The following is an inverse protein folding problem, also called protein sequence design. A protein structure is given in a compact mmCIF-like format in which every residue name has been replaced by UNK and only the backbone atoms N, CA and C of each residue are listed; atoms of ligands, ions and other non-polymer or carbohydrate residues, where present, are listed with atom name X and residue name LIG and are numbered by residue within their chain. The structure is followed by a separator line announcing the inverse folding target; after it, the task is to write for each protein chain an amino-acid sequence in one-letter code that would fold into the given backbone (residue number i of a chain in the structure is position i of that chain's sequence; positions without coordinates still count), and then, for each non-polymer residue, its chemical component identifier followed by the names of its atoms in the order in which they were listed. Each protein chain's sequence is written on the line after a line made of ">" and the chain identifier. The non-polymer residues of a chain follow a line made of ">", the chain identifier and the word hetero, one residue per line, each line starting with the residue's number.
data_IF_159710299038
#
_entry.id   IF_159710299038
#
_cell.length_a   1.000
_cell.length_b   1.000
_cell.length_c   1.000
_cell.angle_alpha   90.00
_cell.angle_beta   90.00
_cell.angle_gamma   90.00
#
_symmetry.space_group_name_H-M   'P 1'
#
loop_
_entity.id
_entity.type
_entity.pdbx_description
1 polymer ?
#
# COMPACT_ATOMS: atom_id res chain seq x y z
N UNK A 1 -14.91 17.24 28.55
CA UNK A 1 -14.45 16.92 27.49
C UNK A 1 -14.84 17.05 26.05
N UNK A 2 -14.13 17.19 25.31
CA UNK A 2 -13.88 17.84 24.07
C UNK A 2 -15.31 17.29 22.92
N UNK A 3 -15.85 18.11 22.12
CA UNK A 3 -17.08 18.18 21.35
C UNK A 3 -16.67 16.36 20.55
N UNK A 4 -15.74 16.43 19.80
CA UNK A 4 -15.19 15.25 19.57
C UNK A 4 -15.61 13.82 20.21
N UNK A 5 -15.00 14.29 21.66
CA UNK A 5 -14.86 12.89 22.26
C UNK A 5 -16.30 12.23 22.99
N UNK A 6 -17.30 13.59 22.69
CA UNK A 6 -18.53 13.11 23.31
C UNK A 6 -19.50 12.58 21.96
N UNK A 7 -19.06 13.11 20.82
CA UNK A 7 -19.79 12.24 19.74
C UNK A 7 -19.00 11.00 19.50
N UNK A 8 -18.16 10.31 19.96
CA UNK A 8 -17.81 9.14 19.85
C UNK A 8 -18.25 8.58 21.06
N UNK A 9 -18.21 9.25 22.30
CA UNK A 9 -18.95 7.93 23.55
C UNK A 9 -20.29 8.18 22.78
N UNK A 10 -21.48 8.96 22.60
CA UNK A 10 -22.52 8.50 22.22
C UNK A 10 -22.67 7.50 20.92
N UNK A 11 -22.02 7.47 20.13
CA UNK A 11 -21.57 6.34 18.94
C UNK A 11 -21.28 5.22 19.83
N UNK A 12 -20.48 4.73 20.56
CA UNK A 12 -20.23 3.32 21.14
C UNK A 12 -21.50 3.08 22.19
N UNK A 13 -21.78 4.00 22.80
CA UNK A 13 -23.08 3.51 24.00
C UNK A 13 -24.32 3.23 22.90
N UNK A 14 -24.88 3.66 22.05
CA UNK A 14 -25.90 3.53 21.19
C UNK A 14 -25.83 2.06 20.34
N UNK A 15 -24.25 1.68 19.69
CA UNK A 15 -24.01 1.16 19.10
C UNK A 15 -23.64 -0.08 19.81
N UNK A 16 -23.33 -0.20 21.20
CA UNK A 16 -23.24 -1.35 22.25
C UNK A 16 -25.18 -1.54 22.57
N UNK A 17 -25.50 -1.10 22.61
CA UNK A 17 -27.10 -1.08 22.98
C UNK A 17 -27.84 -1.80 22.06
N UNK A 18 -27.94 -1.52 20.73
CA UNK A 18 -28.17 -1.68 19.90
C UNK A 18 -27.82 -3.52 19.02
N UNK A 19 -26.53 -3.78 19.56
CA UNK A 19 -25.88 -4.70 19.13
C UNK A 19 -26.39 -5.87 20.01
N UNK A 20 -26.28 -5.52 21.93
CA UNK A 20 -27.27 -6.49 22.86
C UNK A 20 -28.95 -7.08 22.67
N UNK A 21 -29.21 -5.15 21.73
CA UNK A 21 -30.56 -5.61 21.50
C UNK A 21 -31.18 -6.99 20.68
N UNK A 22 -30.28 -6.74 19.75
CA UNK A 22 -30.24 -7.67 18.08
C UNK A 22 -29.87 -9.28 18.64
N UNK A 23 -28.58 -9.13 19.46
CA UNK A 23 -28.30 -10.63 20.18
C UNK A 23 -29.71 -11.18 20.79
N UNK A 24 -29.98 -10.28 22.09
CA UNK A 24 -31.08 -11.15 23.01
C UNK A 24 -32.18 -11.54 22.15
N UNK A 25 -33.04 -10.60 21.19
CA UNK A 25 -33.79 -10.83 20.71
C UNK A 25 -33.65 -11.70 19.72
N UNK A 26 -32.55 -11.76 18.92
CA UNK A 26 -32.14 -12.87 18.14
C UNK A 26 -31.85 -14.29 18.34
N UNK A 27 -31.63 -14.35 19.91
CA UNK A 27 -31.19 -16.02 20.40
C UNK A 27 -32.89 -16.20 20.72
N UNK A 28 -33.76 -15.14 22.14
CA UNK A 28 -35.04 -15.21 21.98
C UNK A 28 -35.92 -16.10 20.79
N UNK A 29 -35.52 -15.22 20.20
CA UNK A 29 -36.89 -15.69 18.67
C UNK A 29 -36.11 -16.83 17.78
N UNK A 30 -34.67 -17.25 18.08
CA UNK A 30 -34.28 -18.36 17.74
C UNK A 30 -33.78 -17.82 15.97
N UNK A 31 -33.89 -16.69 15.58
CA UNK A 31 -33.55 -16.10 14.51
C UNK A 31 -32.01 -15.71 14.45
N UNK A 32 -31.38 -17.04 13.36
CA UNK A 32 -30.16 -16.97 12.94
C UNK A 32 -29.26 -15.67 12.26
N UNK A 33 -30.43 -15.09 11.12
CA UNK A 33 -29.84 -13.85 10.56
C UNK A 33 -30.27 -12.40 11.69
N UNK A 34 -30.81 -12.52 12.66
CA UNK A 34 -30.72 -11.38 13.64
C UNK A 34 -29.82 -11.48 14.78
N UNK A 35 -29.27 -12.62 14.88
CA UNK A 35 -28.38 -12.97 16.05
C UNK A 35 -26.92 -12.66 15.21
N UNK A 36 -26.52 -13.06 13.29
CA UNK A 36 -26.00 -12.81 12.86
C UNK A 36 -25.04 -11.33 13.26
N UNK A 37 -26.53 -10.56 12.92
CA UNK A 37 -26.10 -9.26 12.36
C UNK A 37 -25.84 -8.18 14.31
N UNK A 38 -26.34 -9.10 15.19
CA UNK A 38 -26.44 -8.87 16.06
C UNK A 38 -24.68 -9.08 17.04
N UNK A 39 -23.99 -9.82 16.41
CA UNK A 39 -22.57 -9.88 16.77
C UNK A 39 -22.16 -9.65 15.66
N UNK A 40 -22.33 -9.78 14.28
CA UNK A 40 -21.22 -8.27 13.32
C UNK A 40 -21.09 -7.13 14.35
N UNK A 41 -22.13 -6.47 14.70
CA UNK A 41 -22.43 -5.20 15.15
C UNK A 41 -21.17 -5.22 16.59
N UNK A 42 -21.49 -6.21 17.09
CA UNK A 42 -20.77 -6.34 18.33
C UNK A 42 -19.24 -6.78 17.94
N UNK A 43 -18.73 -7.14 16.95
CA UNK A 43 -17.58 -7.64 16.61
C UNK A 43 -16.62 -6.80 16.02
N UNK A 44 -17.31 -4.96 15.65
CA UNK A 44 -17.23 -4.34 15.62
C UNK A 44 -16.60 -3.24 16.42
N UNK A 45 -17.72 -3.25 17.42
CA UNK A 45 -17.34 -2.50 18.61
C UNK A 45 -15.77 -3.55 19.41
N UNK A 46 -15.99 -4.84 19.25
CA UNK A 46 -14.85 -5.55 19.93
C UNK A 46 -13.46 -4.81 19.01
N UNK A 47 -13.61 -4.78 17.72
CA UNK A 47 -12.60 -3.95 16.66
C UNK A 47 -11.81 -2.86 17.59
N UNK A 48 -12.75 -2.01 17.42
CA UNK A 48 -12.66 -0.84 18.47
C UNK A 48 -12.04 -0.95 19.21
N UNK A 49 -12.35 -1.85 20.11
CA UNK A 49 -11.79 -1.36 22.08
C UNK A 49 -10.66 -2.02 21.76
N UNK A 50 -10.41 -2.92 21.06
CA UNK A 50 -9.06 -3.53 21.22
C UNK A 50 -7.63 -2.72 20.15
N UNK A 51 -8.71 -1.59 19.32
CA UNK A 51 -7.50 -1.25 18.43
C UNK A 51 -7.35 0.25 19.42
N UNK A 52 -7.94 0.91 20.19
CA UNK A 52 -7.86 1.46 21.60
C UNK A 52 -6.17 0.71 22.14
N UNK A 53 -6.82 -0.70 22.62
CA UNK A 53 -5.40 -1.11 23.48
C UNK A 53 -4.12 -0.79 22.74
N UNK A 54 -4.76 -1.82 21.55
CA UNK A 54 -3.48 -1.73 20.59
C UNK A 54 -2.32 -0.56 20.56
N UNK A 55 -3.32 0.23 20.34
CA UNK A 55 -2.37 1.69 20.03
C UNK A 55 -2.25 2.10 21.74
N UNK A 56 -2.34 1.98 22.67
CA UNK A 56 -2.23 2.68 24.09
C UNK A 56 -0.63 1.88 24.50
N UNK A 57 -0.53 0.44 24.26
CA UNK A 57 0.20 -0.35 23.83
C UNK A 57 1.53 0.19 22.67
N UNK A 58 1.12 0.23 21.25
CA UNK A 58 2.07 0.76 20.45
C UNK A 58 2.95 2.24 21.08
N UNK A 59 2.44 2.88 21.77
CA UNK A 59 2.72 4.23 22.73
C UNK A 59 3.83 3.90 23.60
N UNK A 60 4.27 2.54 23.61
CA UNK A 60 5.08 2.28 24.65
C UNK A 60 6.85 3.11 24.01
N UNK A 61 7.63 3.58 24.39
CA UNK A 61 8.85 3.86 23.88
C UNK A 61 9.87 3.15 23.37
N UNK A 62 10.61 3.20 22.66
CA UNK A 62 11.81 2.43 22.60
C UNK A 62 12.53 1.74 23.92
N UNK A 63 12.96 0.57 23.51
CA UNK A 63 13.91 0.23 24.62
C UNK A 63 15.09 -0.74 23.92
N UNK A 64 15.44 -1.52 24.92
CA UNK A 64 16.76 -1.93 24.21
C UNK A 64 16.49 -2.77 23.78
N UNK A 65 15.39 -3.86 23.55
CA UNK A 65 15.02 -5.10 22.94
C UNK A 65 14.60 -4.61 21.75
N UNK A 66 13.89 -3.14 21.67
CA UNK A 66 12.58 -2.82 20.59
C UNK A 66 13.19 -1.43 20.66
N UNK A 67 14.27 -1.17 19.96
CA UNK A 67 15.32 0.03 19.40
C UNK A 67 14.02 0.79 18.32
N UNK A 68 13.24 0.50 17.93
CA UNK A 68 12.36 1.54 17.28
C UNK A 68 10.76 1.72 17.94
N UNK A 69 10.96 1.21 19.00
CA UNK A 69 9.28 1.32 20.27
C UNK A 69 8.41 -0.05 19.93
N UNK A 70 7.40 -0.07 20.24
CA UNK A 70 6.43 -0.90 19.85
C UNK A 70 5.53 -0.70 18.95
N UNK A 71 5.37 0.36 18.28
CA UNK A 71 4.33 1.00 17.56
C UNK A 71 3.66 -0.62 16.86
N UNK A 72 4.15 -1.82 16.01
CA UNK A 72 4.11 -2.72 15.51
C UNK A 72 2.77 -4.04 15.92
N UNK A 73 2.31 -3.73 17.74
CA UNK A 73 1.62 -4.02 18.76
C UNK A 73 0.31 -3.98 18.06
N UNK A 74 0.33 -2.54 17.25
CA UNK A 74 -0.92 -2.44 17.02
C UNK A 74 -1.81 -3.68 15.68
N UNK A 75 -1.23 -3.60 14.75
CA UNK A 75 -1.00 -4.28 13.87
C UNK A 75 -0.88 -5.89 14.46
N UNK A 76 -0.12 -6.30 15.04
CA UNK A 76 -0.76 -7.68 15.91
C UNK A 76 -1.91 -7.99 16.37
N UNK A 77 -2.10 -6.91 17.17
CA UNK A 77 -3.24 -6.64 18.30
C UNK A 77 -4.54 -7.11 16.92
N UNK A 78 -4.18 -6.33 15.85
CA UNK A 78 -5.42 -6.05 14.83
C UNK A 78 -5.71 -7.60 14.13
N UNK A 79 -4.68 -8.33 13.74
CA UNK A 79 -4.01 -9.62 13.27
C UNK A 79 -4.91 -10.29 14.51
N UNK A 80 -4.70 -10.51 15.54
CA UNK A 80 -5.10 -11.13 16.38
C UNK A 80 -7.00 -10.79 16.63
N UNK A 81 -7.61 -10.09 16.69
CA UNK A 81 -9.21 -9.94 16.63
C UNK A 81 -9.49 -10.40 15.05
N UNK A 82 -9.00 -9.61 14.17
CA UNK A 82 -9.22 -10.57 12.62
C UNK A 82 -9.36 -12.20 12.57
N UNK A 83 -8.73 -12.56 13.23
CA UNK A 83 -8.88 -14.10 13.17
C UNK A 83 -10.10 -14.68 14.28
N UNK A 84 -10.26 -13.80 15.00
CA UNK A 84 -11.39 -14.15 16.40
C UNK A 84 -12.87 -13.22 15.41
N UNK A 85 -12.65 -12.43 15.01
CA UNK A 85 -13.42 -12.28 13.74
C UNK A 85 -14.36 -12.71 12.77
N UNK A 86 -13.67 -14.15 12.05
CA UNK A 86 -13.11 -15.25 10.91
C UNK A 86 -14.01 -16.25 11.47
N UNK A 87 -13.55 -16.64 12.71
CA UNK A 87 -14.12 -17.86 13.46
C UNK A 87 -15.34 -17.37 13.80
N UNK A 88 -15.89 -16.47 14.10
CA UNK A 88 -17.58 -16.08 14.65
C UNK A 88 -18.29 -15.47 12.96
N UNK A 89 -17.56 -15.81 12.34
CA UNK A 89 -18.45 -15.74 10.79
C UNK A 89 -18.22 -17.04 10.36
N UNK A 90 -17.72 -17.76 10.59
CA UNK A 90 -17.57 -19.23 10.42
C UNK A 90 -18.76 -20.55 11.34
N UNK A 91 -18.74 -19.61 12.40
CA UNK A 91 -19.28 -20.32 13.23
C UNK A 91 -20.53 -19.91 13.22
N UNK A 92 -21.34 -18.29 12.85
CA UNK A 92 -22.61 -18.38 12.10
C UNK A 92 -22.74 -18.90 11.23
N UNK A 93 -22.15 -18.83 9.94
CA UNK A 93 -22.24 -19.76 9.24
C UNK A 93 -22.92 -21.80 9.41
N UNK A 94 -22.14 -22.19 10.30
CA UNK A 94 -22.26 -23.46 10.44
C UNK A 94 -23.67 -23.47 11.39
N UNK A 95 -23.79 -22.44 12.45
CA UNK A 95 -25.17 -22.48 13.13
C UNK A 95 -26.01 -22.61 12.22
N UNK A 96 -26.05 -21.40 10.75
CA UNK A 96 -27.34 -21.07 9.94
C UNK A 96 -27.33 -22.20 9.24
N UNK A 97 -26.98 -23.06 9.06
CA UNK A 97 -26.90 -24.28 8.26
C UNK A 97 -27.76 -25.43 9.10
N UNK A 98 -27.23 -25.57 10.44
CA UNK A 98 -27.58 -26.65 10.88
C UNK A 98 -28.98 -26.12 11.80
N UNK A 99 -28.84 -24.69 11.89
CA UNK A 99 -30.58 -24.53 12.49
C UNK A 99 -31.67 -25.33 12.14
N UNK A 100 -32.43 -25.33 13.19
CA UNK A 100 -34.15 -25.33 12.57
C UNK A 100 -34.39 -24.93 12.12
N UNK A 101 -35.33 -25.27 10.69
CA UNK A 101 -36.13 -23.88 10.18
C UNK A 101 -37.12 -23.49 11.19
N UNK A 102 -37.31 -21.85 11.25
CA UNK A 102 -38.38 -21.32 12.35
C UNK A 102 -38.77 -20.13 11.71
N UNK A 103 -39.81 -19.85 11.84
CA UNK A 103 -40.58 -18.88 11.25
C UNK A 103 -40.11 -17.77 11.99
N UNK A 104 -39.28 -16.61 11.75
CA UNK A 104 -39.37 -15.31 12.54
C UNK A 104 -40.57 -15.07 12.77
N UNK A 105 -40.67 -14.25 13.88
CA UNK A 105 -41.60 -13.77 14.62
C UNK A 105 -41.59 -12.35 14.00
N UNK A 106 -43.22 -12.00 13.85
CA UNK A 106 -42.90 -10.29 13.89
C UNK A 106 -42.17 -8.86 14.52
N UNK A 107 -41.63 -9.72 15.80
CA UNK A 107 -40.79 -8.80 17.00
C UNK A 107 -39.39 -8.98 16.03
N UNK A 108 -39.07 -9.69 15.64
CA UNK A 108 -37.79 -9.64 14.70
C UNK A 108 -37.59 -8.90 13.84
N UNK A 109 -38.67 -8.31 12.47
CA UNK A 109 -38.89 -7.61 11.65
C UNK A 109 -38.95 -6.15 12.83
N UNK A 110 -39.63 -6.03 13.23
CA UNK A 110 -40.11 -4.89 13.95
C UNK A 110 -38.72 -4.41 14.78
N UNK A 111 -38.03 -5.19 15.51
CA UNK A 111 -36.43 -5.03 15.81
C UNK A 111 -35.45 -4.33 14.97
N UNK A 112 -35.48 -5.19 14.07
CA UNK A 112 -34.76 -4.72 13.31
C UNK A 112 -35.25 -3.36 12.15
N UNK A 113 -36.74 -3.10 12.40
CA UNK A 113 -36.78 -1.70 11.42
C UNK A 113 -36.39 -1.14 12.41
N UNK A 114 -36.33 -0.90 13.71
CA UNK A 114 -36.38 0.21 14.48
C UNK A 114 -34.70 0.59 15.04
N UNK A 115 -33.75 -0.72 14.84
CA UNK A 115 -32.24 -0.84 15.20
C UNK A 115 -31.80 -0.08 13.77
N UNK A 116 -32.18 -0.34 12.49
CA UNK A 116 -31.76 -0.05 11.15
C UNK A 116 -32.31 1.63 11.22
N UNK A 117 -33.15 2.16 11.59
CA UNK A 117 -33.91 3.46 11.55
C UNK A 117 -32.75 3.86 12.64
N UNK A 118 -32.82 3.66 14.09
CA UNK A 118 -31.61 4.25 15.16
C UNK A 118 -30.53 4.14 14.46
N UNK A 119 -29.45 3.25 13.33
CA UNK A 119 -28.50 3.19 13.58
C UNK A 119 -28.45 4.04 12.30
N UNK A 120 -29.20 4.25 11.23
CA UNK A 120 -29.21 5.15 10.33
C UNK A 120 -29.12 7.13 10.75
N UNK A 121 -29.94 6.91 12.06
CA UNK A 121 -30.00 8.37 12.53
C UNK A 121 -28.67 8.77 13.12
N UNK A 122 -27.82 8.14 13.95
CA UNK A 122 -26.88 8.16 14.78
C UNK A 122 -25.43 8.10 13.34
N UNK A 123 -25.75 7.51 12.68
CA UNK A 123 -24.61 7.55 11.03
C UNK A 123 -24.71 9.31 10.67
N UNK A 124 -26.14 10.04 10.54
CA UNK A 124 -25.89 10.72 10.12
C UNK A 124 -25.58 12.16 10.97
N UNK A 125 -26.02 11.74 12.28
CA UNK A 125 -25.67 12.58 13.41
C UNK A 125 -24.06 12.67 13.38
N UNK A 126 -23.45 11.32 13.09
CA UNK A 126 -22.14 11.80 13.33
C UNK A 126 -21.39 12.27 12.32
N UNK A 127 -21.88 11.63 10.84
CA UNK A 127 -20.97 13.12 9.59
C UNK A 127 -21.49 14.03 9.50
N UNK A 128 -22.75 15.15 10.05
CA UNK A 128 -22.95 16.19 10.38
C UNK A 128 -22.15 17.06 11.53
N UNK A 129 -21.90 15.96 12.62
CA UNK A 129 -20.99 16.65 13.29
C UNK A 129 -19.54 16.54 12.95
N UNK A 130 -18.91 15.18 12.25
CA UNK A 130 -17.74 15.50 11.45
C UNK A 130 -17.38 16.35 10.96
N UNK A 131 -18.52 16.75 10.24
CA UNK A 131 -18.45 17.88 8.95
C UNK A 131 -18.49 19.19 10.02
N UNK A 132 -19.20 19.85 10.80
CA UNK A 132 -19.17 20.77 11.27
C UNK A 132 -17.89 20.97 12.38
N UNK A 133 -17.25 20.13 12.60
CA UNK A 133 -15.88 20.06 13.60
C UNK A 133 -14.87 19.80 13.03
N UNK A 134 -14.94 19.37 11.62
CA UNK A 134 -13.83 19.03 10.63
C UNK A 134 -12.67 18.48 10.89
N UNK A 135 -13.90 17.22 11.46
CA UNK A 135 -12.73 16.21 11.80
C UNK A 135 -13.45 14.33 10.95
N UNK A 136 -12.30 14.54 9.94
CA UNK A 136 -12.42 13.50 8.93
C UNK A 136 -12.73 11.81 9.69
N UNK A 137 -12.17 11.66 10.80
CA UNK A 137 -12.23 10.26 11.62
C UNK A 137 -13.82 10.10 11.81
N UNK A 138 -14.47 10.99 12.89
CA UNK A 138 -15.93 11.22 12.77
C UNK A 138 -16.81 11.16 11.32
N UNK A 139 -16.46 11.90 10.60
CA UNK A 139 -17.44 11.72 8.76
C UNK A 139 -16.74 9.96 8.34
N UNK A 140 -15.50 9.80 8.69
CA UNK A 140 -15.25 8.28 8.05
C UNK A 140 -16.15 7.38 8.98
N UNK A 141 -15.92 7.17 10.30
CA UNK A 141 -16.90 6.30 11.16
C UNK A 141 -18.63 6.57 10.82
N UNK A 142 -18.82 7.58 11.19
CA UNK A 142 -20.04 8.11 10.32
C UNK A 142 -20.43 7.15 9.04
N UNK A 143 -19.51 7.20 7.78
CA UNK A 143 -19.87 6.47 7.19
C UNK A 143 -19.65 4.92 6.80
N UNK A 144 -18.71 4.60 7.80
CA UNK A 144 -18.87 3.01 8.53
C UNK A 144 -20.06 2.54 8.86
N UNK A 145 -20.89 2.98 9.95
CA UNK A 145 -21.84 2.98 10.44
C UNK A 145 -23.41 3.16 9.50
N UNK A 146 -23.07 3.80 8.53
CA UNK A 146 -24.11 3.53 7.44
C UNK A 146 -23.49 2.54 6.70
N UNK A 147 -22.55 1.98 6.49
CA UNK A 147 -22.45 1.11 5.38
C UNK A 147 -22.52 -0.53 6.30
N UNK A 148 -22.69 -0.53 7.55
CA UNK A 148 -23.38 -1.60 8.13
C UNK A 148 -24.86 -1.46 8.55
N UNK A 149 -25.60 -0.51 7.37
CA UNK A 149 -26.93 -0.63 7.68
C UNK A 149 -27.42 -1.30 6.58
N UNK A 150 -26.40 -1.43 5.58
CA UNK A 150 -26.68 -2.07 4.01
C UNK A 150 -27.09 -3.61 4.85
N UNK A 151 -25.75 -4.50 5.64
CA UNK A 151 -26.14 -5.33 6.24
C UNK A 151 -26.84 -5.99 7.21
N UNK A 152 -27.50 -5.00 7.89
CA UNK A 152 -29.26 -4.53 8.86
C UNK A 152 -30.46 -5.14 7.53
N UNK A 153 -30.27 -4.50 6.74
CA UNK A 153 -31.13 -3.94 5.52
C UNK A 153 -31.94 -5.89 5.27
N UNK A 154 -30.46 -6.64 4.92
CA UNK A 154 -30.55 -7.84 4.77
C UNK A 154 -31.66 -8.40 5.49
N UNK A 155 -30.91 -8.48 6.77
CA UNK A 155 -31.94 -9.32 7.38
C UNK A 155 -33.16 -8.45 8.38
N UNK A 156 -33.45 -7.34 8.05
CA UNK A 156 -34.70 -7.09 7.72
C UNK A 156 -35.62 -7.60 6.52
N UNK A 157 -35.15 -7.36 5.51
CA UNK A 157 -35.98 -7.88 4.32
C UNK A 157 -36.10 -9.30 4.75
N UNK A 158 -35.35 -10.08 4.88
CA UNK A 158 -35.50 -11.77 5.35
C UNK A 158 -36.61 -12.04 6.49
N UNK A 159 -36.36 -11.25 7.38
CA UNK A 159 -37.66 -11.46 8.62
C UNK A 159 -39.07 -10.95 7.83
N UNK A 160 -39.30 -10.38 6.88
CA UNK A 160 -40.51 -9.97 6.33
C UNK A 160 -40.58 -11.11 5.36
N UNK A 161 -40.12 -12.01 4.58
CA UNK A 161 -40.01 -13.02 3.72
C UNK A 161 -40.31 -13.95 4.79
N UNK A 162 -39.84 -14.58 5.45
CA UNK A 162 -40.02 -15.29 6.69
C UNK A 162 -41.51 -15.08 7.36
N UNK A 163 -42.26 -13.88 7.43
CA UNK A 163 -43.52 -13.58 8.01
C UNK A 163 -44.67 -14.26 6.93
N UNK A 164 -44.11 -13.90 5.85
CA UNK A 164 -45.08 -14.17 3.97
C UNK A 164 -44.86 -15.89 4.17
N UNK A 165 -43.92 -16.94 4.84
CA UNK A 165 -43.72 -18.00 4.85
C UNK A 165 -44.84 -19.05 5.16
N UNK A 166 -45.65 -18.62 5.90
CA UNK A 166 -47.70 -18.84 5.23
C UNK A 166 -48.01 -18.88 3.99
N UNK A 167 -47.80 -18.50 3.12
CA UNK A 167 -48.18 -18.50 1.77
C UNK A 167 -47.34 -18.94 0.89
N UNK A 168 -46.01 -18.94 1.00
CA UNK A 168 -44.69 -19.30 0.14
C UNK A 168 -43.99 -19.93 0.74
N UNK A 169 -44.00 -21.42 0.64
CA UNK A 169 -42.87 -22.10 1.44
C UNK A 169 -41.57 -21.73 1.36
N UNK A 170 -40.84 -21.60 0.51
CA UNK A 170 -39.47 -20.83 0.16
C UNK A 170 -39.24 -20.20 1.10
N UNK A 171 -39.81 -19.45 1.46
CA UNK A 171 -39.63 -17.81 2.09
C UNK A 171 -39.12 -18.74 4.00
N UNK A 172 -39.93 -19.86 3.74
CA UNK A 172 -39.28 -20.95 5.22
C UNK A 172 -37.43 -20.08 5.85
N UNK A 173 -36.78 -20.56 4.49
CA UNK A 173 -35.22 -20.77 4.62
C UNK A 173 -34.83 -19.29 4.49
N UNK A 174 -35.70 -18.35 4.34
CA UNK A 174 -34.60 -16.91 4.27
C UNK A 174 -34.16 -16.50 5.27
N UNK A 175 -34.21 -17.01 6.73
CA UNK A 175 -33.46 -16.38 8.15
C UNK A 175 -32.41 -17.04 7.72
N UNK A 176 -32.01 -18.49 7.34
CA UNK A 176 -31.04 -19.09 7.10
C UNK A 176 -29.63 -18.46 5.93
N UNK A 177 -31.02 -18.34 5.06
CA UNK A 177 -29.80 -17.54 3.89
C UNK A 177 -29.38 -16.18 4.14
N UNK A 178 -30.03 -15.47 4.81
CA UNK A 178 -29.54 -14.35 5.62
C UNK A 178 -28.28 -14.31 6.57
N UNK A 179 -28.62 -15.51 7.58
CA UNK A 179 -27.65 -15.77 8.48
C UNK A 179 -26.25 -16.26 7.99
N UNK A 180 -26.12 -16.53 6.83
CA UNK A 180 -24.91 -17.19 5.88
C UNK A 180 -24.72 -15.77 4.91
N UNK A 181 -25.64 -15.12 4.43
CA UNK A 181 -24.78 -14.15 3.81
C UNK A 181 -24.17 -13.24 4.65
N UNK A 182 -24.54 -12.50 5.62
CA UNK A 182 -24.40 -11.59 7.17
C UNK A 182 -22.97 -12.69 7.26
N UNK A 183 -23.09 -13.80 8.02
CA UNK A 183 -21.92 -14.60 8.10
C UNK A 183 -20.72 -14.52 6.95
N UNK A 184 -21.11 -14.15 5.75
CA UNK A 184 -19.79 -14.26 4.59
C UNK A 184 -19.36 -12.96 4.63
N UNK A 185 -19.98 -11.95 4.89
CA UNK A 185 -19.72 -10.26 5.22
C UNK A 185 -18.75 -10.30 6.18
N UNK A 186 -18.99 -10.92 7.36
CA UNK A 186 -18.36 -10.99 8.72
C UNK A 186 -16.58 -11.83 8.13
N UNK A 187 -16.75 -12.94 7.79
CA UNK A 187 -15.53 -12.99 6.96
C UNK A 187 -14.96 -12.47 6.02
N UNK A 188 -15.60 -11.91 5.71
CA UNK A 188 -14.59 -10.93 4.50
C UNK A 188 -13.85 -9.63 4.76
N UNK A 189 -14.77 -8.97 6.01
CA UNK A 189 -14.12 -8.02 6.63
C UNK A 189 -13.18 -8.44 7.24
N UNK A 190 -13.02 -9.46 8.14
CA UNK A 190 -12.71 -9.88 9.24
C UNK A 190 -10.74 -10.35 8.38
N UNK A 191 -10.93 -10.60 6.84
CA UNK A 191 -10.24 -11.13 5.94
C UNK A 191 -9.15 -9.74 5.23
N UNK A 192 -10.06 -8.53 5.16
CA UNK A 192 -9.57 -7.55 4.74
C UNK A 192 -8.41 -7.01 5.95
N UNK A 193 -9.55 -6.73 7.22
CA UNK A 193 -8.58 -6.63 8.29
C UNK A 193 -7.23 -7.33 8.52
N UNK A 194 -7.27 -8.55 8.15
CA UNK A 194 -6.04 -9.55 8.26
C UNK A 194 -4.76 -8.89 7.61
N UNK A 195 -5.16 -9.08 6.16
CA UNK A 195 -4.47 -9.11 4.50
C UNK A 195 -3.89 -7.89 4.59
N UNK A 196 -4.37 -6.37 5.13
CA UNK A 196 -3.87 -4.96 5.30
C UNK A 196 -2.87 -5.17 6.42
N UNK A 197 -3.40 -5.73 7.68
CA UNK A 197 -2.66 -5.12 8.93
C UNK A 197 -1.25 -6.74 8.60
N UNK A 198 -1.18 -7.49 7.95
CA UNK A 198 0.27 -8.35 7.75
C UNK A 198 1.07 -7.91 6.26
N UNK A 199 0.07 -6.81 5.43
CA UNK A 199 0.79 -6.75 4.65
C UNK A 199 2.05 -5.46 5.42
N UNK A 200 1.30 -4.64 6.27
CA UNK A 200 2.08 -3.45 6.81
C UNK A 200 3.17 -4.15 7.59
N UNK A 201 3.12 -4.99 8.04
CA UNK A 201 4.15 -5.73 9.08
C UNK A 201 5.24 -6.14 8.22
N UNK A 202 4.86 -6.96 6.77
CA UNK A 202 5.84 -7.44 6.03
C UNK A 202 6.63 -6.26 5.38
N UNK A 203 6.31 -4.73 5.83
CA UNK A 203 6.87 -3.80 5.09
C UNK A 203 6.23 -3.16 3.88
N UNK A 204 5.36 -2.93 3.83
CA UNK A 204 4.64 -2.31 3.08
C UNK A 204 4.56 -0.76 2.74
N UNK A 205 4.84 0.06 1.85
CA UNK A 205 5.83 1.47 1.82
C UNK A 205 3.89 2.23 1.25
N UNK A 206 4.66 3.27 1.93
CA UNK A 206 3.60 4.40 1.51
C UNK A 206 3.95 4.39 0.25
N UNK A 207 3.17 4.42 -1.17
CA UNK A 207 3.46 4.50 -2.58
C UNK A 207 2.70 5.78 -2.81
N UNK A 208 1.76 5.59 -2.49
CA UNK A 208 0.55 6.98 -2.94
C UNK A 208 0.24 7.46 -1.95
N UNK A 209 0.40 8.96 -1.33
CA UNK A 209 -0.29 9.72 -0.23
C UNK A 209 0.59 11.49 -0.44
N UNK A 210 0.17 12.23 0.04
CA UNK A 210 -0.35 13.59 0.68
C UNK A 210 1.58 13.73 1.53
N UNK A 211 1.34 12.39 1.89
CA UNK A 211 2.89 12.68 2.76
C UNK A 211 3.85 12.46 2.06
N UNK A 212 3.57 10.87 1.43
CA UNK A 212 5.17 11.06 0.07
C UNK A 212 5.33 12.39 -0.43
N UNK A 213 4.01 12.90 -1.24
CA UNK A 213 4.79 14.02 -1.63
C UNK A 213 5.20 15.40 -0.99
N UNK A 214 4.46 15.25 0.18
CA UNK A 214 5.15 16.56 1.20
C UNK A 214 6.67 16.20 1.45
N UNK A 215 6.99 15.08 1.94
CA UNK A 215 8.66 14.66 2.13
C UNK A 215 9.57 14.72 0.79
N UNK A 216 8.79 14.52 -0.24
CA UNK A 216 9.16 14.55 -1.71
C UNK A 216 9.81 15.96 -1.90
N UNK A 217 9.20 17.03 -1.43
CA UNK A 217 9.31 18.19 -2.01
C UNK A 217 9.80 18.66 -1.15
N UNK A 218 9.75 18.71 0.25
CA UNK A 218 10.92 19.29 1.08
C UNK A 218 12.43 18.99 0.91
N UNK A 219 12.18 17.29 0.29
CA UNK A 219 13.58 17.06 0.06
C UNK A 219 14.75 17.89 -0.98
N UNK A 220 13.93 17.77 -2.23
CA UNK A 220 13.79 18.43 -3.67
C UNK A 220 13.77 20.43 -3.46
N UNK A 221 13.43 20.93 -2.32
CA UNK A 221 13.77 22.17 -2.17
C UNK A 221 14.81 22.65 -1.35
N UNK A 222 15.86 21.69 -1.39
CA UNK A 222 16.66 21.49 -0.78
C UNK A 222 17.77 22.19 -1.62
N UNK A 223 18.47 22.96 -2.11
CA UNK A 223 19.68 23.39 -3.26
C UNK A 223 20.70 22.41 -3.23
N UNK A 224 21.33 21.54 -1.98
CA UNK A 224 22.33 20.58 -2.05
C UNK A 224 22.43 19.37 -2.54
N UNK A 225 20.91 18.78 -2.52
CA UNK A 225 20.42 18.24 -2.98
C UNK A 225 20.17 18.14 -4.42
N UNK A 226 20.84 17.16 -5.32
CA UNK A 226 20.84 17.09 -7.21
C UNK A 226 19.08 15.87 -7.29
N UNK A 227 19.10 14.65 -6.74
CA UNK A 227 18.63 14.15 -6.94
C UNK A 227 17.91 12.93 -5.56
N UNK A 228 16.94 12.57 -5.98
CA UNK A 228 16.73 11.62 -5.04
C UNK A 228 16.22 9.89 -5.03
N UNK A 229 17.47 9.12 -5.01
CA UNK A 229 17.74 8.09 -5.61
C UNK A 229 16.71 7.04 -5.48
N UNK A 230 16.88 6.88 -3.82
CA UNK A 230 15.65 6.06 -3.32
C UNK A 230 15.06 6.94 -2.04
N UNK A 231 13.41 6.26 -1.83
CA UNK A 231 13.07 6.83 -0.92
C UNK A 231 11.47 5.85 -0.66
N UNK A 232 12.20 5.09 1.02
CA UNK A 232 11.30 4.76 1.55
C UNK A 232 10.64 4.82 2.71
N UNK A 233 9.35 4.77 2.83
CA UNK A 233 8.41 5.27 3.95
C UNK A 233 7.50 3.96 3.93
N UNK A 234 7.72 3.51 5.56
CA UNK A 234 7.04 2.18 5.98
C UNK A 234 6.26 2.87 7.39
N UNK A 235 5.09 2.43 7.59
CA UNK A 235 4.16 2.86 8.60
C UNK A 235 4.57 1.50 9.74
N UNK A 236 5.18 2.55 10.97
CA UNK A 236 5.23 1.94 12.41
C UNK A 236 4.60 2.39 13.39
N UNK A 237 3.21 1.63 13.24
CA UNK A 237 2.02 2.15 14.34
C UNK A 237 1.94 3.68 14.07
N UNK A 238 1.74 4.51 15.41
CA UNK A 238 1.64 5.96 14.97
C UNK A 238 2.39 6.47 14.57
N UNK A 239 3.51 6.33 13.81
CA UNK A 239 4.69 6.90 13.70
C UNK A 239 5.27 6.21 12.35
N UNK A 240 5.98 6.69 11.04
CA UNK A 240 6.66 6.68 9.85
C UNK A 240 8.14 6.92 10.17
N UNK A 241 8.82 5.37 9.56
CA UNK A 241 10.55 5.34 8.97
C UNK A 241 10.18 5.67 8.09
N UNK A 242 11.18 6.64 7.67
CA UNK A 242 11.94 7.18 6.58
C UNK A 242 12.91 6.75 6.13
N UNK A 243 13.48 6.13 5.19
CA UNK A 243 14.86 5.71 4.81
C UNK A 243 14.36 6.38 3.27
N UNK A 244 15.92 6.99 2.63
CA UNK A 244 16.35 7.44 1.98
C UNK A 244 17.56 7.37 1.38
N UNK A 245 17.90 7.56 0.22
CA UNK A 245 19.27 7.39 -0.45
C UNK A 245 18.88 9.26 -1.43
N UNK A 246 19.97 9.96 -1.20
CA UNK A 246 20.01 11.45 -1.84
C UNK A 246 21.43 11.32 -2.90
N UNK A 247 21.69 12.03 -3.74
CA UNK A 247 22.56 12.37 -4.19
C UNK A 247 22.94 14.18 -4.54
N UNK A 248 24.32 14.38 -3.53
CA UNK A 248 24.76 15.80 -3.26
C UNK A 248 26.05 15.88 -4.00
N UNK A 249 26.84 17.06 -4.38
CA UNK A 249 27.47 17.89 -5.40
C UNK A 249 29.21 16.56 -4.59
N UNK A 250 29.83 16.29 -5.70
CA UNK A 250 30.59 15.38 -5.09
C UNK A 250 31.98 15.86 -4.64
N UNK A 251 31.75 17.45 -4.67
CA UNK A 251 33.32 18.39 -4.08
C UNK A 251 32.77 18.64 -2.64
N UNK A 252 31.84 18.36 -1.99
CA UNK A 252 31.19 18.68 -0.77
C UNK A 252 32.17 17.80 0.51
N UNK A 253 32.59 17.97 1.50
CA UNK A 253 33.02 17.29 2.23
C UNK A 253 32.47 16.68 3.27
N UNK A 254 32.86 16.23 4.29
CA UNK A 254 31.88 14.97 4.58
C UNK A 254 31.47 15.42 5.69
N UNK A 255 32.00 16.75 6.08
CA UNK A 255 31.01 17.55 7.46
C UNK A 255 30.10 18.26 6.64
N UNK A 256 30.15 18.80 5.68
CA UNK A 256 29.32 19.61 4.81
C UNK A 256 27.92 19.02 4.49
N UNK A 257 28.33 17.35 3.99
CA UNK A 257 26.66 16.68 3.55
C UNK A 257 26.35 16.20 5.06
N UNK A 258 27.04 16.11 6.09
CA UNK A 258 26.34 16.00 7.53
C UNK A 258 25.71 16.94 7.46
N UNK A 259 25.74 18.08 7.62
CA UNK A 259 25.17 19.22 8.09
C UNK A 259 23.83 19.71 7.43
N UNK A 260 23.96 19.70 5.83
CA UNK A 260 22.94 19.13 5.02
C UNK A 260 22.22 18.18 5.29
N UNK A 261 22.18 16.90 5.44
CA UNK A 261 21.37 16.34 6.19
C UNK A 261 20.73 16.41 7.54
N UNK A 262 21.48 16.92 8.66
CA UNK A 262 20.83 16.97 9.85
C UNK A 262 19.87 18.30 9.77
N UNK A 263 20.02 19.06 8.97
CA UNK A 263 19.18 20.48 8.68
C UNK A 263 17.96 19.60 8.21
N UNK A 264 17.81 18.39 6.94
CA UNK A 264 16.88 18.01 6.33
C UNK A 264 16.16 17.44 7.06
N UNK A 265 16.69 16.66 8.05
CA UNK A 265 16.13 15.62 9.49
C UNK A 265 15.02 16.59 9.94
N UNK A 266 15.76 17.43 10.66
CA UNK A 266 15.24 18.66 11.70
C UNK A 266 14.18 19.20 10.59
N UNK A 267 14.26 19.91 9.50
CA UNK A 267 13.09 19.52 8.46
C UNK A 267 11.75 19.18 8.73
N UNK A 268 12.47 17.83 8.11
CA UNK A 268 11.02 17.04 8.20
C UNK A 268 10.46 16.47 9.10
N UNK A 269 11.32 16.31 10.47
CA UNK A 269 10.32 16.14 11.84
C UNK A 269 9.77 17.02 11.76
N UNK A 270 9.98 18.60 11.77
CA UNK A 270 9.16 19.77 12.08
C UNK A 270 8.00 19.70 10.99
N UNK A 271 8.19 19.46 9.97
CA UNK A 271 6.87 19.96 8.79
C UNK A 271 5.95 18.94 8.77
N UNK A 272 6.72 17.52 8.86
CA UNK A 272 5.60 16.17 8.47
C UNK A 272 5.48 15.68 9.91
N UNK A 273 4.17 15.46 10.12
CA UNK A 273 4.00 15.42 11.93
C UNK A 273 4.37 13.54 11.44
N UNK A 274 4.96 12.66 12.68
CA UNK A 274 4.67 11.49 12.53
C UNK A 274 6.15 10.53 12.37
N UNK A 275 6.96 12.02 12.17
CA UNK A 275 8.42 11.00 11.39
C UNK A 275 9.22 10.95 12.60
N UNK A 276 9.51 9.70 13.34
CA UNK A 276 10.73 9.32 14.08
C UNK A 276 12.00 9.13 13.51
N UNK A 277 11.56 8.54 12.51
CA UNK A 277 13.02 7.50 12.56
C UNK A 277 13.65 8.15 10.89
N UNK A 278 14.42 8.86 10.29
CA UNK A 278 15.33 8.88 9.45
C UNK A 278 16.76 8.28 9.23
N UNK A 279 17.02 7.87 8.20
CA UNK A 279 18.04 7.48 7.55
C UNK A 279 18.37 7.80 6.28
N UNK A 280 19.67 8.63 6.34
CA UNK A 280 19.89 9.31 4.80
C UNK A 280 20.87 8.39 4.49
N UNK A 281 21.12 7.76 3.53
CA UNK A 281 22.49 7.55 2.42
C UNK A 281 22.65 8.65 1.58
N UNK A 282 23.98 9.25 1.41
CA UNK A 282 24.35 10.36 0.53
C UNK A 282 25.49 9.65 -0.55
N UNK A 283 24.61 9.77 -1.64
CA UNK A 283 25.82 9.62 -2.94
C UNK A 283 26.19 11.11 -3.31
N UNK A 284 27.34 10.96 -3.92
CA UNK A 284 27.90 12.02 -4.61
C UNK A 284 26.78 11.70 -6.45
N UNK A 285 26.63 13.43 -6.48
CA UNK A 285 26.16 13.28 -7.86
C UNK A 285 26.80 13.39 -8.43
N UNK A 286 26.57 12.53 -10.04
CA UNK A 286 27.72 12.44 -11.03
C UNK A 286 26.62 13.60 -12.24
N UNK A 287 27.44 14.58 -13.05
CA UNK A 287 26.73 15.04 -14.24
C UNK A 287 27.23 14.58 -15.10
N UNK A 288 26.29 14.14 -16.17
CA UNK A 288 26.37 13.55 -17.23
C UNK A 288 28.06 14.13 -18.90
N UNK A 289 27.72 15.61 -17.66
CA UNK A 289 28.86 16.38 -18.64
C UNK A 289 30.35 15.16 -17.89
N UNK A 290 30.27 14.85 -16.98
CA UNK A 290 31.77 14.05 -16.65
C UNK A 290 31.38 12.90 -17.34
N UNK A 291 30.65 12.34 -18.43
CA UNK A 291 30.55 11.27 -18.91
C UNK A 291 29.93 11.61 -20.45
N UNK A 292 31.08 11.25 -21.65
CA UNK A 292 30.69 11.67 -22.57
C UNK A 292 30.20 10.62 -23.24
N UNK A 293 28.62 10.46 -24.21
CA UNK A 293 28.55 9.00 -24.98
C UNK A 293 28.69 9.21 -26.22
N UNK A 294 29.84 8.56 -26.83
CA UNK A 294 30.49 8.73 -28.50
C UNK A 294 29.69 7.67 -29.39
N UNK A 295 29.85 7.98 -30.32
CA UNK A 295 28.98 6.54 -31.28
C UNK A 295 30.34 5.53 -31.35
N UNK A 296 29.82 4.35 -31.33
CA UNK A 296 30.66 3.43 -31.73
C UNK A 296 31.10 3.68 -32.95
N UNK A 297 33.09 3.03 -33.03
CA UNK A 297 33.54 2.97 -34.31
C UNK A 297 33.91 1.65 -34.33
N UNK A 298 34.65 1.01 -35.51
CA UNK A 298 34.95 -0.23 -35.45
C UNK A 298 36.32 -0.52 -34.68
N UNK A 299 36.81 -0.06 -34.20
CA UNK A 299 37.86 0.25 -32.64
C UNK A 299 37.05 -0.05 -31.45
N UNK A 300 35.96 0.00 -31.62
CA UNK A 300 35.36 -0.33 -30.08
C UNK A 300 34.84 -1.93 -30.34
N UNK A 301 35.28 -2.28 -30.98
CA UNK A 301 34.36 -3.56 -31.57
C UNK A 301 34.76 -4.76 -30.29
N UNK A 302 35.80 -4.80 -30.23
CA UNK A 302 36.65 -5.55 -29.33
C UNK A 302 35.47 -5.27 -27.74
N UNK A 303 36.01 -4.29 -27.26
CA UNK A 303 34.94 -4.11 -26.02
C UNK A 303 33.23 -4.41 -26.42
N UNK A 304 32.66 -3.84 -27.42
CA UNK A 304 31.37 -4.40 -27.71
C UNK A 304 30.99 -5.47 -27.46
N UNK A 305 32.22 -6.54 -28.22
CA UNK A 305 31.58 -7.73 -27.76
C UNK A 305 32.15 -8.67 -26.69
N UNK A 306 33.18 -8.29 -25.79
CA UNK A 306 33.33 -8.58 -24.36
C UNK A 306 31.79 -8.07 -23.50
N UNK A 307 31.35 -7.09 -23.59
CA UNK A 307 30.16 -6.43 -23.25
C UNK A 307 29.30 -7.25 -23.45
N UNK A 308 28.99 -7.46 -25.11
CA UNK A 308 27.60 -8.36 -25.07
C UNK A 308 27.77 -9.76 -24.75
N UNK A 309 29.25 -10.67 -24.74
CA UNK A 309 29.49 -12.33 -24.50
C UNK A 309 29.02 -12.22 -22.73
N UNK A 310 29.55 -11.24 -21.57
CA UNK A 310 29.67 -10.84 -20.28
C UNK A 310 28.15 -10.38 -20.04
N UNK A 311 27.11 -9.97 -20.49
CA UNK A 311 25.42 -10.00 -20.38
C UNK A 311 24.46 -10.54 -20.87
N UNK A 312 24.47 -11.03 -22.34
CA UNK A 312 23.56 -12.06 -22.80
C UNK A 312 24.55 -13.49 -23.39
N UNK A 313 23.88 -14.80 -23.12
CA UNK A 313 24.31 -15.70 -23.55
C UNK A 313 23.76 -15.61 -25.30
N UNK A 314 23.84 -15.12 -25.92
CA UNK A 314 23.37 -15.09 -27.15
C UNK A 314 24.94 -16.02 -28.39
N UNK A 315 24.20 -16.66 -29.30
CA UNK A 315 24.86 -18.11 -30.33
C UNK A 315 25.28 -17.05 -31.27
N UNK A 316 25.05 -16.05 -31.98
CA UNK A 316 26.15 -15.62 -32.37
C UNK A 316 26.40 -13.79 -32.52
N UNK A 317 27.67 -13.78 -31.49
CA UNK A 317 27.85 -12.08 -30.50
C UNK A 317 28.12 -11.80 -32.08
N UNK A 318 29.22 -11.89 -32.96
CA UNK A 318 29.87 -11.35 -33.57
C UNK A 318 28.84 -10.67 -34.63
N UNK A 319 27.89 -11.10 -35.46
CA UNK A 319 27.18 -10.72 -36.23
C UNK A 319 26.41 -9.82 -35.61
N UNK A 320 26.04 -10.03 -34.14
CA UNK A 320 24.81 -9.39 -33.14
C UNK A 320 25.48 -7.99 -33.15
N UNK A 321 26.86 -7.36 -32.79
CA UNK A 321 27.55 -6.49 -32.84
C UNK A 321 27.69 -5.94 -33.83
N UNK A 322 28.33 -6.37 -34.73
CA UNK A 322 27.96 -6.13 -36.46
C UNK A 322 26.88 -5.24 -36.80
N UNK A 323 25.77 -5.89 -36.13
CA UNK A 323 24.06 -5.54 -36.60
C UNK A 323 23.98 -3.93 -36.03
N UNK A 324 24.57 -4.30 -34.69
CA UNK A 324 23.94 -3.22 -33.80
C UNK A 324 25.39 -2.37 -33.44
N UNK A 325 26.25 -2.06 -34.23
CA UNK A 325 27.37 -1.27 -34.25
C UNK A 325 26.93 0.40 -34.03
N UNK A 326 26.11 0.71 -34.65
CA UNK A 326 25.88 2.04 -35.42
C UNK A 326 24.91 2.28 -34.23
N UNK A 327 24.53 1.58 -33.70
CA UNK A 327 23.36 1.81 -32.08
C UNK A 327 23.78 1.81 -31.01
N UNK A 328 25.34 1.42 -30.79
CA UNK A 328 25.72 1.52 -29.77
C UNK A 328 26.69 3.10 -29.79
N UNK A 329 26.48 3.12 -28.62
CA UNK A 329 27.14 4.50 -27.56
C UNK A 329 28.13 4.31 -26.54
N UNK A 330 29.07 4.00 -26.96
CA UNK A 330 30.39 4.10 -25.60
C UNK A 330 30.01 5.54 -24.29
N UNK A 331 30.18 4.79 -23.44
CA UNK A 331 30.51 5.84 -22.46
C UNK A 331 31.92 5.86 -21.92
N UNK A 332 32.38 7.43 -22.22
CA UNK A 332 33.77 8.04 -22.16
C UNK A 332 33.72 8.71 -20.61
N UNK A 333 34.93 8.77 -20.04
CA UNK A 333 35.49 9.63 -19.24
C UNK A 333 36.59 9.97 -19.10
N UNK A 334 36.90 11.06 -19.05
CA UNK A 334 38.51 11.40 -19.68
C UNK A 334 38.88 10.68 -20.75
N UNK A 335 38.30 10.50 -21.62
CA UNK A 335 38.77 9.46 -22.84
C UNK A 335 39.00 8.22 -22.18
N UNK A 336 38.73 7.65 -21.68
CA UNK A 336 38.54 6.01 -21.10
C UNK A 336 37.27 5.39 -21.18
N UNK A 337 37.56 4.43 -22.22
CA UNK A 337 35.83 3.72 -22.57
C UNK A 337 35.60 3.12 -21.13
N UNK A 338 34.56 3.47 -20.47
CA UNK A 338 34.14 3.00 -19.01
C UNK A 338 32.84 2.26 -18.92
N UNK A 339 31.98 2.25 -20.06
CA UNK A 339 30.89 1.26 -20.56
C UNK A 339 30.30 1.23 -21.54
N UNK A 340 29.37 0.82 -22.07
CA UNK A 340 28.68 0.96 -23.37
C UNK A 340 27.06 0.67 -23.35
N UNK A 341 26.17 1.58 -24.08
CA UNK A 341 25.07 1.16 -24.17
C UNK A 341 24.36 1.01 -25.78
N UNK A 342 23.37 0.35 -25.63
CA UNK A 342 22.81 -0.46 -27.23
C UNK A 342 21.29 -0.15 -27.12
N UNK A 343 21.20 1.06 -27.75
CA UNK A 343 19.78 2.06 -28.07
C UNK A 343 19.59 2.06 -29.01
N UNK A 344 18.39 1.65 -29.52
CA UNK A 344 18.19 1.73 -30.78
C UNK A 344 16.35 2.26 -30.95
N UNK A 345 15.79 2.70 -32.15
CA UNK A 345 14.42 2.24 -32.39
C UNK A 345 13.95 1.59 -33.52
N UNK A 346 12.94 0.72 -32.86
CA UNK A 346 12.37 -0.41 -33.32
C UNK A 346 10.99 -0.15 -33.63
N UNK A 347 10.18 0.17 -34.85
CA UNK A 347 9.00 0.45 -35.36
C UNK A 347 8.70 1.89 -34.69
N UNK A 348 7.80 2.19 -33.61
CA UNK A 348 7.13 3.23 -32.88
C UNK A 348 7.75 3.57 -31.65
N UNK A 349 9.14 2.99 -30.47
CA UNK A 349 9.37 3.05 -29.86
C UNK A 349 10.83 2.17 -29.72
N UNK A 350 11.20 3.29 -28.83
CA UNK A 350 12.71 2.78 -28.23
C UNK A 350 13.36 1.53 -27.58
N UNK A 351 14.07 0.62 -27.84
CA UNK A 351 14.70 -0.17 -27.39
C UNK A 351 15.71 0.16 -26.21
N UNK A 352 16.08 -0.26 -25.57
CA UNK A 352 17.05 0.05 -24.44
C UNK A 352 17.61 -1.57 -24.39
N UNK A 353 18.76 -2.30 -25.46
CA UNK A 353 18.70 -3.54 -25.44
C UNK A 353 19.74 -4.00 -24.45
N UNK A 354 20.69 -3.26 -24.27
CA UNK A 354 21.93 -3.51 -22.80
C UNK A 354 22.93 -1.85 -22.72
N UNK A 355 22.88 -2.33 -21.50
CA UNK A 355 23.45 -1.47 -20.61
C UNK A 355 24.90 -2.05 -19.80
N UNK A 356 26.09 -1.50 -19.83
CA UNK A 356 27.25 -2.10 -19.30
C UNK A 356 28.12 -1.15 -19.09
N UNK A 357 28.18 -1.04 -17.58
CA UNK A 357 29.16 -0.01 -16.97
C UNK A 357 30.05 -0.98 -16.33
N UNK A 358 31.64 -0.42 -16.50
CA UNK A 358 32.51 -1.49 -15.86
C UNK A 358 32.66 -1.66 -14.06
N UNK A 359 33.03 -2.88 -13.42
CA UNK A 359 32.99 -2.71 -12.59
C UNK A 359 33.54 -1.75 -11.49
N UNK A 360 34.50 -1.55 -11.68
CA UNK A 360 35.17 0.40 -11.05
C UNK A 360 34.04 1.35 -11.05
N UNK A 361 33.07 1.72 -11.58
CA UNK A 361 32.23 2.49 -12.05
C UNK A 361 30.55 2.47 -12.21
N UNK A 362 30.51 0.85 -11.39
CA UNK A 362 29.12 0.78 -11.11
C UNK A 362 28.89 1.75 -9.69
N UNK A 363 27.32 1.33 -9.11
CA UNK A 363 27.29 2.35 -7.98
C UNK A 363 27.37 3.44 -8.06
N UNK A 364 27.79 4.49 -8.96
CA UNK A 364 28.14 6.02 -8.50
C UNK A 364 27.16 6.58 -9.65
N UNK A 365 25.78 6.27 -9.29
CA UNK A 365 24.76 7.45 -10.05
C UNK A 365 24.68 7.10 -11.95
N UNK A 366 26.03 6.25 -12.45
CA UNK A 366 26.13 6.73 -13.91
C UNK A 366 24.86 6.09 -14.80
N UNK A 367 24.53 5.28 -14.84
CA UNK A 367 23.59 4.10 -15.30
C UNK A 367 22.05 5.07 -15.18
N UNK A 368 21.91 5.16 -13.84
CA UNK A 368 20.71 6.28 -13.93
C UNK A 368 20.83 7.80 -14.66
N UNK A 369 21.94 8.17 -14.90
CA UNK A 369 21.49 9.58 -15.34
C UNK A 369 21.99 9.07 -16.82
N UNK A 370 22.63 8.66 -17.47
CA UNK A 370 22.57 7.65 -18.85
C UNK A 370 21.20 7.55 -19.52
N UNK A 371 20.23 6.65 -18.34
CA UNK A 371 19.53 6.01 -19.15
C UNK A 371 18.31 6.94 -18.97
N UNK A 372 18.26 8.01 -17.71
CA UNK A 372 17.13 9.36 -18.19
C UNK A 372 17.79 9.97 -18.99
N UNK A 373 18.91 10.59 -19.52
CA UNK A 373 18.95 11.21 -21.02
C UNK A 373 18.75 10.67 -22.29
N UNK A 374 18.84 9.47 -22.51
CA UNK A 374 18.03 8.69 -23.32
C UNK A 374 16.86 9.03 -23.65
N UNK A 375 15.73 8.99 -22.57
CA UNK A 375 14.78 8.95 -22.15
C UNK A 375 13.94 10.71 -22.24
N UNK A 376 14.88 11.06 -21.67
CA UNK A 376 14.66 12.60 -22.00
C UNK A 376 15.08 13.42 -23.36
N UNK A 377 16.04 13.01 -24.21
CA UNK A 377 16.19 13.14 -26.15
C UNK A 377 15.07 12.57 -26.64
N UNK A 378 13.98 11.48 -25.70
CA UNK A 378 13.07 11.22 -26.75
C UNK A 378 11.37 11.26 -26.12
N UNK A 379 11.35 12.57 -25.59
CA UNK A 379 10.32 13.20 -25.12
C UNK A 379 9.15 12.67 -25.47
N UNK A 380 8.81 12.08 -27.04
CA UNK A 380 7.56 11.67 -27.76
C UNK A 380 7.24 10.53 -28.28
N UNK A 381 8.24 9.96 -27.43
CA UNK A 381 8.39 8.20 -27.72
C UNK A 381 8.49 7.29 -26.48
N UNK A 382 7.76 6.07 -26.75
CA UNK A 382 8.02 4.96 -25.25
C UNK A 382 9.43 4.57 -25.80
N UNK A 383 9.71 4.06 -24.20
CA UNK A 383 11.29 3.59 -24.32
C UNK A 383 10.98 2.33 -23.74
N UNK A 384 11.08 0.91 -24.15
CA UNK A 384 10.85 -0.29 -23.58
C UNK A 384 12.30 -0.86 -23.10
N UNK A 385 12.35 -2.02 -22.19
CA UNK A 385 13.53 -2.82 -21.98
C UNK A 385 13.42 -4.27 -21.72
N UNK A 386 13.98 -5.20 -21.59
CA UNK A 386 13.92 -6.31 -20.90
C UNK A 386 14.55 -6.37 -20.13
N UNK A 387 14.31 -7.24 -18.85
CA UNK A 387 14.95 -7.33 -17.54
C UNK A 387 14.60 -8.59 -16.69
N UNK A 388 15.74 -9.39 -16.54
CA UNK A 388 16.08 -10.61 -15.60
C UNK A 388 15.13 -10.26 -14.37
N UNK A 389 14.43 -11.19 -14.05
CA UNK A 389 13.92 -10.96 -12.73
C UNK A 389 14.96 -11.01 -11.41
N UNK A 390 15.78 -11.96 -11.69
CA UNK A 390 16.78 -11.77 -10.85
C UNK A 390 17.54 -10.83 -10.35
N UNK A 391 17.66 -9.89 -11.72
CA UNK A 391 18.31 -8.78 -11.34
C UNK A 391 17.59 -7.37 -10.82
N UNK A 392 17.20 -7.92 -9.35
CA UNK A 392 16.95 -6.65 -8.57
C UNK A 392 17.44 -5.03 -8.55
N UNK A 393 18.89 -5.17 -8.75
CA UNK A 393 19.12 -3.49 -9.23
C UNK A 393 18.87 -3.12 -10.34
N UNK A 394 18.93 -3.77 -11.30
CA UNK A 394 18.46 -2.85 -12.46
C UNK A 394 17.32 -2.63 -12.21
N UNK A 395 16.26 -3.46 -12.02
CA UNK A 395 14.33 -3.55 -11.83
C UNK A 395 14.19 -1.98 -10.72
N UNK A 396 14.94 -2.19 -9.74
CA UNK A 396 14.70 -0.85 -9.13
C UNK A 396 15.19 0.40 -9.50
N UNK A 397 16.54 0.45 -10.34
CA UNK A 397 17.01 1.79 -11.43
C UNK A 397 15.87 1.71 -12.21
N UNK A 398 14.95 0.93 -13.00
CA UNK A 398 14.36 1.17 -14.11
C UNK A 398 13.09 1.33 -13.60
N UNK A 399 12.28 1.08 -12.44
CA UNK A 399 10.94 1.71 -11.94
C UNK A 399 11.15 3.14 -11.09
N UNK A 400 12.62 3.43 -10.96
CA UNK A 400 12.58 4.69 -10.47
C UNK A 400 12.99 5.83 -11.24
N UNK A 401 12.96 5.75 -12.47
CA UNK A 401 13.08 6.16 -13.80
C UNK A 401 11.43 6.67 -14.66
N UNK A 402 10.93 5.67 -13.55
CA UNK A 402 9.61 5.90 -14.32
C UNK A 402 9.19 4.36 -15.06
N UNK A 403 10.00 3.75 -15.06
CA UNK A 403 9.10 2.26 -16.02
C UNK A 403 8.73 1.70 -15.37
N UNK A 404 7.29 1.25 -16.32
CA UNK A 404 6.29 0.18 -15.50
C UNK A 404 6.60 -1.27 -16.04
N UNK A 405 6.06 -2.25 -15.28
CA UNK A 405 5.99 -3.67 -16.00
C UNK A 405 4.63 -4.16 -16.91
N UNK A 406 5.04 -4.01 -18.69
CA UNK A 406 3.57 -4.14 -18.81
C UNK A 406 3.45 -5.75 -19.74
N UNK A 407 5.00 -6.12 -19.53
CA UNK A 407 4.21 -7.99 -19.92
C UNK A 407 5.74 -8.53 -18.85
N UNK A 408 5.49 -9.85 -18.84
CA UNK A 408 6.53 -10.81 -17.71
C UNK A 408 6.65 -12.29 -19.14
N UNK A 409 7.32 -13.03 -19.03
CA UNK A 409 7.87 -14.24 -18.88
C UNK A 409 8.31 -15.10 -17.83
N UNK A 410 8.82 -16.24 -18.10
CA UNK A 410 9.14 -17.19 -17.03
C UNK A 410 10.02 -16.49 -16.32
N UNK A 411 11.33 -15.82 -16.97
CA UNK A 411 12.24 -15.35 -16.00
C UNK A 411 12.30 -13.70 -16.40
N UNK A 412 11.73 -12.99 -17.15
CA UNK A 412 11.75 -11.60 -17.75
C UNK A 412 10.62 -11.03 -17.13
N UNK A 413 11.34 -9.46 -17.06
CA UNK A 413 9.84 -8.45 -17.35
C UNK A 413 10.32 -7.85 -18.36
N UNK A 414 9.41 -7.05 -18.58
CA UNK A 414 9.20 -6.51 -20.07
C UNK A 414 8.56 -5.21 -19.55
N UNK A 415 9.59 -4.02 -19.56
CA UNK A 415 9.25 -2.80 -18.77
C UNK A 415 9.24 -1.46 -19.55
N UNK A 416 8.12 -0.30 -19.73
CA UNK A 416 8.05 0.62 -20.76
C UNK A 416 7.73 2.04 -19.84
N UNK A 417 8.45 3.09 -20.62
CA UNK A 417 8.44 4.57 -19.85
C UNK A 417 7.86 5.44 -21.16
N UNK A 418 7.35 6.00 -20.82
CA UNK A 418 6.67 7.38 -22.12
C UNK A 418 7.78 8.42 -21.98
#
# INVERSE_FOLDING_TARGET
>A
MNNVTKVMSVSIITNTFLSLIKIIIGFICKSSALLADGVHSFSDLLTDFFAIIGNIMAKKPADEKHPYGHGKIEYLTSIGISIVVIILGLTIINNSMHSKVVMSSLIVSIVSLITITLKYLLSEYIIRKGKKLENNILIASGKESRADVISSLVVFISAILSVFSKYIEVFKYSDKISGIIVGILIIRTGFLILKENISIILGEQEIKGETLNKIRKIILNNKDIKTIDELIILKFGHCYKVSMEVSMNPDLTLLECHTIVDKLEKKLKKEVEKIEYITVHVNPYHKLEEFNLTDACDDNKDFIFNMVEKLTPKKDISNYVNKHLKDTKIIKKNDQVIGGVIYYKENSRYLLDLIYIKDKYQNLGIGHNIIKNLIDNQKKNKTQLEVLKSNIKAIKLYKNLGFQIISETKNKYIMEVN
#
